data_IF_687472377091
#
_entry.id   IF_687472377091
#
_cell.length_a   1.000
_cell.length_b   1.000
_cell.length_c   1.000
_cell.angle_alpha   90.00
_cell.angle_beta   90.00
_cell.angle_gamma   90.00
#
_symmetry.space_group_name_H-M   'P 1'
#
loop_
_entity.id
_entity.type
_entity.pdbx_description
1 polymer ?
#
# COMPACT_ATOMS: atom_id res chain seq x y z
N UNK A 1 -21.11 6.12 11.58
CA UNK A 1 -19.65 6.01 10.85
C UNK A 1 -19.95 6.85 9.62
N UNK A 2 -19.49 7.29 8.84
CA UNK A 2 -19.82 7.92 7.46
C UNK A 2 -18.84 8.33 6.69
N UNK A 3 -17.91 7.92 7.40
CA UNK A 3 -16.28 8.07 6.22
C UNK A 3 -15.30 7.22 6.91
N UNK A 4 -14.97 6.17 5.84
CA UNK A 4 -14.20 5.22 6.00
C UNK A 4 -12.86 5.08 5.37
N UNK A 5 -11.79 5.23 6.12
CA UNK A 5 -10.27 4.67 5.64
C UNK A 5 -10.13 2.92 5.68
N UNK A 6 -10.28 2.55 4.39
CA UNK A 6 -9.46 1.06 4.21
C UNK A 6 -7.82 1.86 4.36
N UNK A 7 -7.31 1.09 5.33
CA UNK A 7 -6.30 1.01 5.38
C UNK A 7 -5.22 -0.39 5.46
N UNK A 8 -4.01 -0.19 4.46
CA UNK A 8 -3.29 -1.29 4.12
C UNK A 8 -1.71 -0.82 4.17
N UNK A 9 -1.19 -2.22 4.22
CA UNK A 9 0.42 -2.35 4.89
C UNK A 9 1.03 -2.95 3.63
N UNK A 10 2.63 -2.96 4.50
CA UNK A 10 3.60 -3.39 3.37
C UNK A 10 3.81 -4.73 3.00
N UNK A 11 4.31 -5.49 2.60
CA UNK A 11 5.04 -7.27 2.26
C UNK A 11 5.46 -7.53 3.27
N UNK A 12 4.81 -8.46 3.87
CA UNK A 12 5.12 -9.30 5.20
C UNK A 12 4.88 -8.97 6.39
N UNK A 13 3.57 -7.96 6.10
CA UNK A 13 3.62 -7.33 7.68
C UNK A 13 2.73 -7.80 8.04
N UNK A 14 1.17 -7.23 8.89
CA UNK A 14 0.17 -7.48 9.63
C UNK A 14 -0.92 -6.49 9.67
N UNK A 15 -1.71 -6.95 9.82
CA UNK A 15 -2.90 -5.48 9.85
C UNK A 15 -3.13 -4.72 11.44
N UNK A 16 -2.78 -6.00 12.41
CA UNK A 16 -2.30 -6.11 13.79
C UNK A 16 -0.66 -5.24 13.82
N UNK A 17 -0.79 -3.73 13.28
CA UNK A 17 0.63 -3.16 13.33
C UNK A 17 0.80 -1.94 14.04
N UNK A 18 1.69 -1.36 14.72
CA UNK A 18 1.11 -0.06 15.62
C UNK A 18 1.19 1.28 14.74
N UNK A 19 1.74 1.31 13.89
CA UNK A 19 1.68 2.26 12.35
C UNK A 19 -0.08 3.09 12.57
N UNK A 20 -0.49 1.53 11.83
CA UNK A 20 -1.74 1.62 11.59
C UNK A 20 -2.97 2.02 12.18
N UNK A 21 -2.63 1.07 13.80
CA UNK A 21 -3.41 1.55 14.99
C UNK A 21 -3.01 2.43 15.72
N UNK A 22 -1.99 3.65 15.45
CA UNK A 22 -1.71 4.65 15.84
C UNK A 22 -2.63 5.58 15.05
N UNK A 23 -2.46 5.43 13.85
CA UNK A 23 -3.31 5.97 12.76
C UNK A 23 -4.75 6.20 13.25
N UNK A 24 -5.16 5.22 13.04
CA UNK A 24 -6.83 4.82 13.28
C UNK A 24 -7.18 5.49 14.74
N UNK A 25 -5.87 5.53 15.89
CA UNK A 25 -6.60 6.01 17.37
C UNK A 25 -6.64 7.55 16.79
N UNK A 26 -5.49 8.10 16.26
CA UNK A 26 -5.46 9.88 16.00
C UNK A 26 -6.87 10.21 15.10
N UNK A 27 -7.01 9.61 14.10
CA UNK A 27 -8.01 9.97 13.25
C UNK A 27 -9.28 10.23 13.82
N UNK A 28 -9.72 9.06 14.35
CA UNK A 28 -11.24 8.71 15.13
C UNK A 28 -11.09 9.91 16.18
N UNK A 29 -9.75 10.13 17.34
CA UNK A 29 -10.32 11.07 18.25
C UNK A 29 -10.21 12.54 17.47
N UNK A 30 -9.67 12.60 16.42
CA UNK A 30 -9.57 13.85 15.51
C UNK A 30 -11.36 14.07 15.28
N UNK A 31 -11.74 13.05 14.30
CA UNK A 31 -12.50 13.18 13.38
C UNK A 31 -13.88 12.20 14.15
N UNK A 32 -14.52 12.23 14.86
CA UNK A 32 -15.73 11.30 15.36
C UNK A 32 -16.27 10.66 14.32
N UNK A 33 -16.42 10.90 13.36
CA UNK A 33 -17.50 10.22 12.38
C UNK A 33 -16.79 9.25 11.30
N UNK A 34 -15.19 9.56 11.70
CA UNK A 34 -14.22 8.23 10.71
C UNK A 34 -14.47 6.99 11.24
N UNK A 35 -14.13 6.10 10.56
CA UNK A 35 -13.60 4.73 10.48
C UNK A 35 -12.60 4.38 10.18
N UNK A 36 -11.96 3.64 10.87
CA UNK A 36 -10.87 2.56 9.52
C UNK A 36 -11.15 1.18 9.80
N UNK A 37 -11.27 0.55 8.67
CA UNK A 37 -10.88 -0.57 8.29
C UNK A 37 -9.52 -1.07 7.85
N UNK A 38 -9.35 -2.16 8.22
CA UNK A 38 -8.25 -3.27 7.94
C UNK A 38 -8.57 -4.66 8.23
N UNK A 39 -7.33 -5.51 7.17
CA UNK A 39 -7.64 -6.71 6.61
C UNK A 39 -6.21 -7.25 6.32
N UNK A 40 -6.23 -8.24 6.33
CA UNK A 40 -4.83 -9.18 6.55
C UNK A 40 -5.08 -9.93 4.59
N UNK A 41 -3.49 -9.38 4.07
CA UNK A 41 -3.52 -9.51 2.60
C UNK A 41 -3.67 -11.38 2.79
N UNK A 42 -3.88 -12.29 1.82
CA UNK A 42 -3.38 -13.35 1.80
C UNK A 42 -2.22 -13.81 1.81
N UNK A 43 -2.04 -14.93 2.35
CA UNK A 43 -0.90 -15.31 2.81
C UNK A 43 -0.46 -14.49 3.98
N UNK A 44 -0.61 -13.75 4.50
CA UNK A 44 -0.20 -12.46 5.77
C UNK A 44 -0.93 -12.84 7.00
N UNK A 45 -2.10 -13.29 7.37
CA UNK A 45 -2.92 -13.37 8.59
C UNK A 45 -2.41 -15.18 8.86
N UNK A 46 -3.71 -15.59 9.71
CA UNK A 46 -3.22 -16.64 9.80
C UNK A 46 -2.70 -17.92 9.12
N UNK A 47 -2.61 -17.67 7.48
CA UNK A 47 -2.46 -18.48 6.70
C UNK A 47 -1.37 -17.94 6.07
N UNK A 48 -0.39 -17.35 6.75
CA UNK A 48 1.03 -16.87 6.16
C UNK A 48 1.65 -17.54 5.67
N UNK A 49 1.81 -19.14 5.94
CA UNK A 49 2.57 -20.13 5.09
C UNK A 49 1.80 -20.35 3.44
N UNK A 50 0.97 -19.91 2.96
CA UNK A 50 0.34 -20.06 1.81
C UNK A 50 0.49 -19.05 0.51
N UNK A 51 0.39 -19.73 -0.60
CA UNK A 51 0.77 -19.01 -1.77
C UNK A 51 0.57 -17.75 -1.66
N UNK A 52 1.61 -16.62 -2.14
CA UNK A 52 0.93 -15.21 -2.61
C UNK A 52 1.15 -14.63 -3.84
N UNK A 53 -0.45 -14.24 -3.83
CA UNK A 53 -0.37 -13.34 -5.39
C UNK A 53 -0.82 -12.22 -5.45
N UNK A 54 -0.02 -11.34 -6.33
CA UNK A 54 -1.11 -10.27 -6.34
C UNK A 54 -2.21 -9.65 -6.47
N UNK A 55 -3.13 -10.68 -7.91
CA UNK A 55 -4.16 -10.71 -8.01
C UNK A 55 -5.18 -10.87 -6.66
N UNK A 56 -5.13 -11.86 -6.36
CA UNK A 56 -5.64 -12.08 -4.72
C UNK A 56 -5.54 -11.29 -3.82
N UNK A 57 -4.69 -10.06 -4.09
CA UNK A 57 -4.93 -9.14 -2.95
C UNK A 57 -5.52 -8.00 -3.75
N UNK A 58 -5.76 -8.18 -5.24
CA UNK A 58 -6.43 -7.48 -5.62
C UNK A 58 -8.06 -7.97 -5.80
N UNK A 59 -8.56 -9.00 -5.42
CA UNK A 59 -9.59 -9.52 -5.09
C UNK A 59 -10.17 -9.34 -3.74
N UNK A 60 -9.20 -9.17 -2.79
CA UNK A 60 -9.45 -9.25 -1.08
C UNK A 60 -9.41 -7.61 -1.25
N UNK A 61 -9.02 -6.71 -1.45
CA UNK A 61 -9.51 -5.18 -1.61
C UNK A 61 -10.41 -4.59 -2.21
N UNK A 62 -10.95 -5.48 -3.10
CA UNK A 62 -12.25 -5.06 -3.85
C UNK A 62 -13.18 -5.80 -3.12
N UNK A 63 -13.02 -6.44 -2.60
CA UNK A 63 -14.09 -7.39 -1.99
C UNK A 63 -14.40 -6.39 -0.25
N UNK A 64 -13.34 -5.69 0.00
CA UNK A 64 -13.15 -5.02 1.24
C UNK A 64 -13.88 -3.68 0.68
N UNK A 65 -13.42 -3.10 -0.54
CA UNK A 65 -14.03 -2.13 -1.08
C UNK A 65 -16.17 -2.08 -0.97
N UNK A 66 -16.15 -3.15 -1.73
CA UNK A 66 -17.80 -3.73 -1.40
C UNK A 66 -18.38 -3.65 -0.23
N UNK A 67 -17.59 -4.42 0.70
CA UNK A 67 -18.15 -4.60 1.82
C UNK A 67 -18.49 -3.51 2.90
N UNK A 68 -17.19 -2.18 2.65
CA UNK A 68 -17.49 -1.00 3.32
C UNK A 68 -18.61 -0.24 2.57
N UNK A 69 -19.10 -0.08 1.31
CA UNK A 69 -19.88 0.63 0.75
C UNK A 69 -21.17 0.36 0.40
N UNK A 70 -20.99 -1.34 0.49
CA UNK A 70 -22.73 -1.48 1.04
C UNK A 70 -22.82 -2.50 1.93
N UNK A 71 -22.12 -3.18 2.80
CA UNK A 71 -22.11 -3.64 4.05
C UNK A 71 -22.50 -2.65 5.37
N UNK A 72 -21.25 -1.54 5.35
CA UNK A 72 -21.41 -0.74 6.23
C UNK A 72 -21.98 0.42 5.71
N UNK A 73 -22.35 0.73 4.46
CA UNK A 73 -23.21 1.89 3.96
C UNK A 73 -22.54 3.30 4.53
N UNK A 74 -21.17 3.16 4.35
CA UNK A 74 -20.02 3.94 4.46
C UNK A 74 -20.57 5.59 2.99
N UNK A 75 -20.67 6.57 3.44
CA UNK A 75 -20.92 7.45 2.69
C UNK A 75 -19.42 7.70 1.64
N UNK A 76 -18.74 8.19 2.15
CA UNK A 76 -17.17 8.53 1.49
C UNK A 76 -16.17 7.30 2.28
N UNK A 77 -15.18 7.03 1.33
CA UNK A 77 -14.21 6.07 1.05
C UNK A 77 -13.30 6.77 1.01
N UNK A 78 -11.99 6.47 1.36
CA UNK A 78 -10.84 7.33 1.85
C UNK A 78 -10.01 5.68 2.07
N UNK A 79 -8.77 5.57 0.95
CA UNK A 79 -7.29 4.99 1.12
C UNK A 79 -6.34 5.49 1.50
N UNK A 80 -5.70 4.59 2.47
CA UNK A 80 -4.50 4.78 2.51
C UNK A 80 -3.57 3.28 2.86
N UNK A 81 -2.83 3.95 1.93
CA UNK A 81 -1.55 2.23 1.23
C UNK A 81 -0.34 2.89 1.63
N UNK A 82 0.12 1.35 2.14
CA UNK A 82 2.17 1.79 2.62
C UNK A 82 2.49 0.85 1.95
N UNK A 83 3.28 1.11 0.91
CA UNK A 83 4.39 -0.17 0.44
C UNK A 83 3.88 -0.90 -0.45
N UNK A 84 3.57 -2.43 -0.18
CA UNK A 84 2.82 -3.05 -1.06
C UNK A 84 0.86 -2.56 -1.03
N UNK A 85 0.33 -1.68 -0.12
CA UNK A 85 -0.57 -1.43 -0.43
C UNK A 85 -1.05 -0.22 -0.92
N UNK A 86 0.24 0.69 -1.19
CA UNK A 86 0.48 1.31 -2.35
C UNK A 86 -0.07 1.25 -3.21
N UNK A 87 1.02 0.01 -4.03
CA UNK A 87 1.03 -0.87 -5.14
C UNK A 87 -0.19 -1.42 -5.19
N UNK A 88 -1.02 -1.81 -4.44
CA UNK A 88 -2.34 -2.54 -4.72
C UNK A 88 -2.95 -1.37 -5.10
N UNK A 89 -3.32 -0.05 -4.32
CA UNK A 89 -3.76 0.46 -4.32
C UNK A 89 -4.17 1.84 -5.44
N UNK A 90 -2.67 1.79 -6.02
CA UNK A 90 -2.27 2.45 -7.58
C UNK A 90 -3.02 1.49 -8.76
N UNK A 91 -2.70 0.31 -8.34
CA UNK A 91 -2.86 -0.56 -9.59
C UNK A 91 -4.96 -1.08 -9.95
N UNK A 92 -5.27 -0.67 -8.46
CA UNK A 92 -7.01 -0.65 -7.73
C UNK A 92 -7.87 0.15 -8.85
N UNK A 93 -6.89 1.41 -9.07
CA UNK A 93 -6.93 2.81 -9.21
C UNK A 93 -7.67 2.78 -11.24
N UNK A 94 -6.53 1.43 -11.67
CA UNK A 94 -6.76 1.86 -13.07
C UNK A 94 -6.96 0.49 -13.58
N UNK A 95 -7.43 -0.16 -12.83
CA UNK A 95 -8.29 -1.39 -13.34
C UNK A 95 -9.89 -2.08 -12.51
N UNK A 96 -10.02 -0.81 -11.61
CA UNK A 96 -11.48 -1.01 -11.34
C UNK A 96 -12.38 0.54 -11.03
N UNK A 97 -10.86 1.93 -11.22
CA UNK A 97 -11.68 2.83 -11.23
C UNK A 97 -11.55 3.49 -9.42
N UNK A 98 -11.86 4.45 -9.79
CA UNK A 98 -12.11 5.68 -8.39
C UNK A 98 -13.02 5.25 -7.40
N UNK A 99 -12.88 4.61 -5.83
CA UNK A 99 -14.01 4.86 -5.29
C UNK A 99 -13.88 5.44 -4.47
N UNK A 100 -12.18 6.39 -4.06
CA UNK A 100 -11.90 6.96 -3.17
C UNK A 100 -12.24 8.32 -3.01
N UNK A 101 -12.45 9.55 -2.11
CA UNK A 101 -12.65 10.60 -2.05
C UNK A 101 -11.28 10.92 -2.15
N UNK A 102 -10.06 10.61 -0.95
CA UNK A 102 -9.12 10.97 -1.21
C UNK A 102 -7.79 9.49 -0.78
N UNK A 103 -6.82 9.49 -1.44
CA UNK A 103 -6.20 8.43 -1.10
C UNK A 103 -4.42 9.28 -0.83
N UNK A 104 -4.36 8.41 0.48
CA UNK A 104 -2.62 8.87 0.74
C UNK A 104 -2.28 7.35 1.16
N UNK A 105 -1.10 7.36 -0.30
CA UNK A 105 0.07 6.35 -0.19
C UNK A 105 1.63 7.06 1.05
N UNK A 106 2.17 6.08 1.38
CA UNK A 106 3.21 5.76 2.46
C UNK A 106 4.00 5.22 1.65
N UNK A 107 5.47 5.55 1.11
CA UNK A 107 6.10 4.91 0.29
C UNK A 107 5.58 3.63 -0.39
N UNK A 108 5.17 4.00 -1.51
CA UNK A 108 3.89 2.85 -2.53
C UNK A 108 4.97 2.35 -3.06
N UNK A 109 5.07 0.74 -2.98
CA UNK A 109 6.15 0.07 -3.62
C UNK A 109 5.89 -0.20 -5.19
N UNK A 110 6.05 1.27 -6.24
CA UNK A 110 5.99 1.22 -7.66
C UNK A 110 6.62 0.69 -8.26
N UNK A 111 8.41 0.53 -7.99
CA UNK A 111 8.82 -0.72 -8.63
C UNK A 111 9.05 -1.78 -7.96
N UNK A 112 8.18 -2.62 -7.39
CA UNK A 112 8.18 -3.80 -6.57
C UNK A 112 8.60 -4.72 -7.20
N UNK A 113 8.83 -5.47 -8.35
CA UNK A 113 8.63 -6.34 -9.31
C UNK A 113 10.51 -6.22 -8.91
N UNK A 114 11.00 -4.85 -9.38
CA UNK A 114 12.51 -4.31 -9.30
C UNK A 114 13.21 -5.27 -7.97
N UNK A 115 12.49 -4.72 -6.98
CA UNK A 115 12.80 -4.79 -5.19
C UNK A 115 12.96 -6.66 -5.70
N UNK A 116 11.92 -6.99 -5.52
CA UNK A 116 11.51 -8.70 -5.54
C UNK A 116 12.17 -9.45 -6.37
N UNK A 117 13.12 -9.02 -7.06
CA UNK A 117 13.86 -9.81 -8.07
C UNK A 117 15.61 -10.03 -8.22
N UNK A 118 15.53 -8.36 -7.27
CA UNK A 118 17.07 -8.12 -6.83
C UNK A 118 17.84 -8.96 -6.19
N UNK A 119 16.37 -9.42 -4.74
CA UNK A 119 17.44 -10.76 -4.14
C UNK A 119 17.00 -11.82 -4.68
N UNK A 120 16.66 -12.25 -5.82
CA UNK A 120 16.57 -13.47 -6.10
C UNK A 120 18.13 -14.25 -6.31
N UNK A 121 18.75 -15.53 -5.48
CA UNK A 121 20.11 -16.01 -5.86
C UNK A 121 20.03 -17.03 -6.95
N UNK A 122 21.06 -17.59 -7.31
CA UNK A 122 20.99 -17.92 -8.57
C UNK A 122 20.28 -19.43 -7.94
N UNK A 123 20.86 -20.07 -6.87
CA UNK A 123 19.84 -21.50 -6.54
C UNK A 123 18.26 -21.09 -6.62
N UNK A 124 18.12 -20.12 -5.96
CA UNK A 124 16.14 -19.38 -5.87
C UNK A 124 16.14 -19.34 -7.49
N UNK A 125 16.69 -18.97 -8.25
CA UNK A 125 16.03 -18.83 -9.43
C UNK A 125 15.96 -20.26 -10.23
N UNK A 126 16.85 -21.39 -9.74
CA UNK A 126 16.93 -22.75 -10.35
C UNK A 126 15.42 -23.18 -9.89
N UNK A 127 15.12 -22.83 -8.71
CA UNK A 127 13.94 -23.49 -7.54
C UNK A 127 12.49 -22.96 -8.56
N UNK A 128 12.38 -21.91 -9.02
CA UNK A 128 11.14 -20.80 -9.68
C UNK A 128 10.86 -21.58 -11.12
N UNK A 129 12.45 -21.74 -11.94
CA UNK A 129 12.09 -22.24 -13.35
C UNK A 129 11.94 -24.05 -13.10
N UNK A 130 12.09 -24.57 -12.34
CA UNK A 130 11.48 -25.79 -12.26
C UNK A 130 9.50 -26.12 -11.24
N UNK A 131 9.62 -24.82 -11.26
CA UNK A 131 7.56 -24.51 -10.58
C UNK A 131 7.99 -24.16 -9.52
N UNK A 132 9.17 -24.84 -8.37
CA UNK A 132 8.89 -24.46 -7.18
C UNK A 132 9.32 -23.37 -6.50
N UNK A 133 8.67 -23.47 -5.34
CA UNK A 133 8.62 -21.73 -4.50
C UNK A 133 9.96 -21.78 -4.09
N UNK A 134 9.98 -20.27 -3.52
CA UNK A 134 10.75 -19.36 -2.53
C UNK A 134 10.11 -19.32 -1.46
N UNK A 135 10.53 -18.49 -0.65
CA UNK A 135 10.09 -18.03 1.28
C UNK A 135 10.61 -16.86 0.92
N UNK A 136 9.91 -15.84 1.70
CA UNK A 136 10.36 -14.65 1.63
C UNK A 136 9.84 -13.76 3.00
N UNK A 137 9.83 -12.07 3.16
CA UNK A 137 9.14 -12.01 4.30
C UNK A 137 9.68 -12.20 5.68
N UNK A 138 9.78 -10.54 6.57
CA UNK A 138 10.79 -10.22 7.75
C UNK A 138 9.78 -11.21 8.50
N UNK A 139 8.75 -10.47 9.50
CA UNK A 139 7.94 -11.18 10.24
C UNK A 139 6.97 -12.07 10.05
N UNK A 140 6.23 -12.16 9.10
CA UNK A 140 5.37 -12.76 7.76
C UNK A 140 6.34 -13.78 6.81
N UNK A 141 6.32 -14.72 6.97
CA UNK A 141 6.62 -15.69 6.03
C UNK A 141 5.71 -16.26 4.80
N UNK A 142 6.31 -15.78 3.65
CA UNK A 142 4.81 -16.16 2.52
C UNK A 142 5.99 -17.08 1.71
N UNK A 143 5.31 -17.77 0.25
CA UNK A 143 5.72 -18.57 -0.76
C UNK A 143 5.58 -18.02 -2.08
N UNK A 144 6.47 -17.62 -2.47
CA UNK A 144 6.64 -16.99 -3.99
C UNK A 144 6.64 -17.90 -5.40
N UNK A 145 5.92 -17.94 -5.96
CA UNK A 145 6.05 -18.87 -7.15
C UNK A 145 6.57 -17.54 -8.65
N UNK A 146 6.88 -18.43 -9.94
CA UNK A 146 6.80 -17.87 -10.84
C UNK A 146 5.96 -16.91 -10.98
N UNK A 147 4.70 -17.39 -10.76
CA UNK A 147 3.52 -16.87 -10.66
C UNK A 147 3.15 -15.23 -10.39
N UNK A 148 3.69 -15.26 -9.03
CA UNK A 148 4.25 -14.24 -8.06
C UNK A 148 4.87 -12.91 -9.22
N UNK A 149 5.70 -13.44 -10.13
CA UNK A 149 6.91 -12.52 -10.65
C UNK A 149 6.37 -12.44 -11.79
N UNK A 150 5.28 -13.14 -12.51
CA UNK A 150 4.64 -12.56 -13.61
C UNK A 150 3.61 -12.16 -13.49
N UNK A 151 2.72 -12.02 -12.83
CA UNK A 151 1.81 -11.10 -12.04
C UNK A 151 2.60 -9.40 -11.98
N UNK A 152 3.42 -9.48 -10.97
CA UNK A 152 4.20 -7.81 -10.42
C UNK A 152 4.59 -7.85 -12.62
N UNK A 153 5.08 -8.40 -13.21
CA UNK A 153 6.02 -7.53 -14.32
C UNK A 153 4.28 -7.22 -15.33
N UNK A 154 3.43 -7.98 -15.11
CA UNK A 154 2.16 -7.77 -15.92
C UNK A 154 1.55 -6.16 -15.76
N UNK A 155 1.99 -6.13 -14.32
CA UNK A 155 1.27 -4.91 -13.27
C UNK A 155 1.93 -3.84 -12.91
N UNK A 156 2.67 -3.34 -13.87
CA UNK A 156 3.90 -2.55 -13.82
C UNK A 156 2.55 -0.70 -13.74
N UNK A 157 2.92 -0.41 -12.22
CA UNK A 157 1.80 0.49 -12.24
C UNK A 157 2.55 2.33 -12.51
N UNK A 158 3.75 2.21 -12.91
CA UNK A 158 5.13 3.31 -13.19
C UNK A 158 4.80 3.25 -15.10
N UNK A 159 3.82 2.04 -15.72
CA UNK A 159 3.27 1.98 -16.79
C UNK A 159 1.91 2.77 -17.01
N UNK A 160 0.91 3.51 -15.79
CA UNK A 160 -0.02 3.72 -16.07
C UNK A 160 -0.13 4.84 -15.85
N UNK A 161 -1.43 5.88 -16.41
CA UNK A 161 -1.57 7.31 -16.08
C UNK A 161 -2.45 7.24 -14.82
N UNK A 162 -2.37 8.15 -14.00
CA UNK A 162 -2.97 9.03 -12.67
C UNK A 162 -3.23 10.29 -12.86
N UNK A 163 -3.57 11.17 -13.88
CA UNK A 163 -3.86 12.07 -14.00
C UNK A 163 -5.31 12.28 -13.23
N UNK A 164 -5.74 11.57 -14.17
CA UNK A 164 -7.46 11.79 -13.80
C UNK A 164 -7.99 11.90 -12.05
N UNK A 165 -6.95 11.32 -11.36
CA UNK A 165 -6.80 10.66 -9.87
C UNK A 165 -5.94 11.81 -8.73
N UNK A 166 -5.42 12.87 -9.71
CA UNK A 166 -4.08 13.33 -8.74
C UNK A 166 -4.43 14.20 -7.64
N UNK A 167 -5.27 15.07 -8.17
CA UNK A 167 -6.12 16.01 -6.87
C UNK A 167 -6.24 15.45 -5.81
N UNK A 168 -6.71 14.03 -5.88
CA UNK A 168 -6.92 13.69 -4.56
C UNK A 168 -6.50 12.27 -4.06
N UNK A 169 -4.84 12.68 -4.68
CA UNK A 169 -3.62 12.08 -4.15
C UNK A 169 -2.89 12.52 -3.52
N UNK A 170 -2.29 11.53 -3.09
CA UNK A 170 -0.95 12.59 -1.56
C UNK A 170 0.08 11.33 -1.63
N UNK A 171 1.10 11.44 -1.90
CA UNK A 171 2.12 10.59 -1.62
C UNK A 171 3.27 11.34 -0.48
N UNK A 172 3.47 10.39 0.31
CA UNK A 172 4.57 10.66 1.58
C UNK A 172 5.62 9.72 1.18
N UNK A 173 7.19 10.30 1.19
CA UNK A 173 8.10 9.43 0.55
C UNK A 173 9.42 9.59 1.57
N UNK A 174 9.77 8.91 1.87
CA UNK A 174 11.01 9.12 2.38
C UNK A 174 12.44 9.30 1.76
N UNK A 175 13.31 10.21 2.29
CA UNK A 175 14.32 10.63 1.54
C UNK A 175 15.52 9.82 1.45
N UNK A 176 15.73 9.02 2.50
CA UNK A 176 16.45 7.78 3.00
C UNK A 176 15.74 6.27 2.75
N UNK A 177 14.38 6.13 1.65
CA UNK A 177 14.35 5.06 1.65
C UNK A 177 14.74 4.07 1.25
N UNK A 178 15.47 3.04 1.30
CA UNK A 178 16.55 2.10 0.74
C UNK A 178 16.12 1.00 0.45
N UNK A 179 14.61 0.72 0.16
CA UNK A 179 14.12 -0.37 -1.03
C UNK A 179 12.83 0.67 -2.40
N UNK A 180 12.44 1.59 -1.49
CA UNK A 180 11.92 2.54 -2.89
C UNK A 180 13.00 3.72 -2.98
N UNK A 181 13.70 4.28 -4.04
CA UNK A 181 14.32 5.21 -4.36
C UNK A 181 13.70 6.66 -4.26
N UNK A 182 14.10 7.55 -3.61
CA UNK A 182 13.42 9.04 -3.03
C UNK A 182 12.62 9.53 -4.81
N UNK A 183 13.86 9.37 -5.66
CA UNK A 183 13.72 10.00 -6.83
C UNK A 183 13.23 9.18 -8.12
N UNK A 184 12.37 8.14 -7.59
CA UNK A 184 12.12 6.99 -8.33
C UNK A 184 10.60 7.18 -7.97
N UNK A 185 10.64 7.83 -6.72
CA UNK A 185 8.70 8.32 -6.28
C UNK A 185 8.53 9.59 -6.61
N UNK A 186 9.49 10.46 -6.96
CA UNK A 186 9.49 12.49 -6.99
C UNK A 186 9.12 12.17 -9.12
N UNK A 187 10.19 11.21 -9.61
CA UNK A 187 9.81 11.53 -11.10
C UNK A 187 8.44 10.77 -11.30
N UNK A 188 7.85 9.69 -10.87
CA UNK A 188 6.73 9.14 -10.60
C UNK A 188 5.56 9.96 -10.70
N UNK A 189 5.85 10.62 -9.49
CA UNK A 189 4.39 11.80 -8.61
C UNK A 189 4.25 12.97 -9.48
N UNK A 190 5.38 13.71 -10.21
CA UNK A 190 5.90 14.21 -11.19
C UNK A 190 5.30 14.02 -12.57
N UNK A 191 5.46 13.34 -12.98
CA UNK A 191 4.92 12.76 -14.10
C UNK A 191 3.33 12.71 -14.54
N UNK A 192 2.59 12.67 -12.86
CA UNK A 192 1.57 11.94 -12.78
C UNK A 192 0.69 13.60 -12.37
N UNK A 193 1.11 14.19 -11.67
CA UNK A 193 0.99 15.51 -10.90
C UNK A 193 0.24 15.07 -9.91
N UNK A 194 1.18 14.36 -8.78
CA UNK A 194 0.31 13.86 -7.64
C UNK A 194 1.45 14.82 -6.84
N UNK A 195 0.30 14.91 -5.91
CA UNK A 195 0.73 15.66 -4.57
C UNK A 195 1.85 14.85 -3.99
N UNK A 196 3.56 15.24 -3.54
CA UNK A 196 4.36 14.71 -2.83
C UNK A 196 5.16 15.20 -1.85
N UNK A 197 4.98 14.84 -0.75
CA UNK A 197 5.74 15.23 0.24
C UNK A 197 6.91 14.47 0.79
N UNK A 198 7.99 15.02 0.52
CA UNK A 198 9.71 14.15 1.14
C UNK A 198 9.53 14.53 2.37
N UNK A 199 9.65 12.81 2.71
CA UNK A 199 9.59 12.88 4.72
C UNK A 199 11.64 13.19 4.87
N UNK A 200 11.97 14.14 5.48
CA UNK A 200 13.64 13.83 5.23
C UNK A 200 14.05 12.95 6.48
N UNK A 201 15.14 12.24 5.88
CA UNK A 201 15.57 11.41 6.94
C UNK A 201 14.75 10.09 6.95
N UNK A 202 13.24 10.09 6.79
CA UNK A 202 12.29 8.45 6.78
C UNK A 202 13.01 7.47 5.93
N UNK A 203 13.44 6.61 6.42
CA UNK A 203 13.84 5.26 6.21
C UNK A 203 12.64 4.86 5.39
N UNK A 204 12.74 3.34 4.89
CA UNK A 204 11.03 2.58 4.48
C UNK A 204 10.04 1.94 5.44
N UNK A 205 10.15 1.73 6.14
CA UNK A 205 9.34 1.64 7.55
C UNK A 205 8.98 3.12 8.71
N UNK A 206 9.72 4.10 8.41
CA UNK A 206 9.69 5.31 9.12
C UNK A 206 9.91 5.02 10.20
N UNK A 207 11.19 4.30 10.53
CA UNK A 207 11.32 4.04 11.83
C UNK A 207 11.70 4.49 13.31
N UNK A 208 11.64 6.06 12.98
CA UNK A 208 11.76 6.99 14.09
C UNK A 208 10.51 7.41 14.19
N UNK A 209 9.81 7.15 15.65
CA UNK A 209 8.65 7.60 16.08
C UNK A 209 8.12 9.43 16.00
N UNK A 210 9.48 10.36 15.79
CA UNK A 210 8.87 11.52 15.24
C UNK A 210 8.44 11.58 13.98
N UNK A 211 9.26 11.02 13.48
CA UNK A 211 8.99 10.75 11.76
C UNK A 211 7.77 10.04 11.55
N UNK A 212 7.61 9.23 12.07
CA UNK A 212 6.05 8.17 11.76
C UNK A 212 4.81 9.28 12.31
N UNK A 213 4.74 9.84 13.31
CA UNK A 213 3.92 10.58 13.84
C UNK A 213 3.58 11.95 13.07
N UNK A 214 5.34 12.81 12.58
CA UNK A 214 4.79 13.88 11.69
C UNK A 214 3.65 13.49 10.10
N UNK A 215 3.99 12.03 9.75
CA UNK A 215 3.59 11.32 8.43
C UNK A 215 2.09 11.06 8.66
N UNK A 216 2.18 10.61 9.94
CA UNK A 216 0.41 10.17 10.67
C UNK A 216 -0.59 11.49 10.51
N UNK A 217 0.18 12.82 11.02
CA UNK A 217 -0.65 14.17 10.59
C UNK A 217 -1.03 14.81 9.86
N UNK A 218 0.02 14.40 8.68
CA UNK A 218 0.42 15.15 7.16
C UNK A 218 -0.69 14.50 7.03
N UNK A 219 -1.31 12.88 6.45
CA UNK A 219 -2.18 12.33 6.08
C UNK A 219 -3.65 12.49 6.75
N UNK A 220 -3.43 12.78 8.32
CA UNK A 220 -4.74 12.81 8.87
C UNK A 220 -5.65 14.31 8.15
N UNK A 221 -4.61 15.65 8.10
CA UNK A 221 -4.76 16.29 7.91
C UNK A 221 -4.87 16.47 6.25
N UNK A 222 -4.95 15.51 5.25
CA UNK A 222 -4.87 15.76 3.77
C UNK A 222 -6.85 14.99 3.81
N UNK A 223 -6.93 13.91 5.03
CA UNK A 223 -8.29 13.48 5.46
C UNK A 223 -9.58 14.48 5.21
N UNK A 224 -9.01 15.79 5.87
CA UNK A 224 -9.64 16.52 6.36
C UNK A 224 -10.73 16.57 5.17
N UNK A 225 -12.18 16.43 5.61
CA UNK A 225 -13.62 17.14 4.68
C UNK A 225 -13.39 18.76 4.58
N UNK A 226 -13.18 19.08 3.46
CA UNK A 226 -13.84 20.04 2.99
C UNK A 226 -14.93 20.84 3.14
N UNK A 227 -14.73 21.92 4.01
CA UNK A 227 -16.25 22.27 4.57
C UNK A 227 -16.80 23.03 3.88
#
# INVERSE_FOLDING_TARGET
MTDIVIATYGFGGTKDNSATEKFAERLIAKYKHFGVVVFDWPAHGADSLNRFLPDECMRYFDLTVHYVLEGMHAENLYAYGTSLGGYITLRYLTEYGNPFRKIALRCPAINIYDIMVADITPEEQTKLDRGREIVRGYTRKVRLTSEFFNQLRASDVRKKEYFDFADDMLILQGTKDEFIPFDEVRQFAEDNVIDLIPVENADHPFSDPGIMDLAISKIIDFFHPEQ
#
